data_IF_774614203850
#
_entry.id   IF_774614203850
#
_cell.length_a   1.000
_cell.length_b   1.000
_cell.length_c   1.000
_cell.angle_alpha   90.00
_cell.angle_beta   90.00
_cell.angle_gamma   90.00
#
_symmetry.space_group_name_H-M   'P 1'
#
loop_
_entity.id
_entity.type
_entity.pdbx_description
1 polymer ?
#
# COMPACT_ATOMS: atom_id res chain seq x y z
N UNK A 1 3.58 6.75 19.02
CA UNK A 1 2.55 6.14 18.22
C UNK A 1 4.09 4.89 17.37
N UNK A 2 3.10 3.68 16.78
CA UNK A 2 4.03 2.59 15.89
C UNK A 2 4.08 3.11 14.56
N UNK A 3 4.75 2.88 14.34
CA UNK A 3 5.01 3.52 12.46
C UNK A 3 5.08 1.86 12.32
N UNK A 4 5.01 1.89 10.40
CA UNK A 4 5.59 0.77 9.76
C UNK A 4 6.63 0.67 9.68
N UNK A 5 7.45 -0.09 10.79
CA UNK A 5 8.79 -0.05 10.33
C UNK A 5 9.60 -1.07 9.26
N UNK A 6 8.89 -1.88 8.29
CA UNK A 6 9.78 -2.94 7.37
C UNK A 6 10.20 -2.27 6.25
N UNK A 7 10.88 -3.14 5.69
CA UNK A 7 11.97 -2.99 4.36
C UNK A 7 11.05 -1.91 3.66
N UNK A 8 11.19 -0.69 3.65
CA UNK A 8 10.71 0.23 2.29
C UNK A 8 10.43 -0.12 1.00
N UNK A 9 11.37 -0.37 0.31
CA UNK A 9 11.39 -1.14 -0.91
C UNK A 9 10.92 -2.14 -1.29
N UNK A 10 10.89 -2.97 -0.37
CA UNK A 10 10.33 -4.52 -0.62
C UNK A 10 8.32 -4.32 -0.60
N UNK A 11 7.91 -2.92 0.54
CA UNK A 11 6.38 -2.67 0.45
C UNK A 11 6.28 -2.04 -1.16
N UNK A 12 7.01 -1.37 -1.84
CA UNK A 12 6.77 -0.40 -3.09
C UNK A 12 6.78 -1.97 -4.11
N UNK A 13 7.80 -3.00 -4.36
CA UNK A 13 7.31 -3.52 -5.15
C UNK A 13 6.38 -4.53 -4.78
N UNK A 14 5.94 -5.33 -3.88
CA UNK A 14 4.65 -5.43 -3.28
C UNK A 14 3.49 -4.98 -3.49
N UNK A 15 3.29 -3.83 -3.67
CA UNK A 15 2.32 -2.88 -4.25
C UNK A 15 1.87 -2.69 -5.52
N UNK A 16 3.51 -3.03 -6.18
CA UNK A 16 3.12 -2.35 -7.50
C UNK A 16 3.64 -0.63 -7.95
N UNK A 17 3.96 0.12 -6.81
CA UNK A 17 3.82 1.67 -7.00
C UNK A 17 5.06 1.49 -5.91
N UNK A 18 5.84 2.37 -6.79
CA UNK A 18 6.63 3.43 -6.11
C UNK A 18 6.11 4.64 -4.96
N UNK A 19 5.58 4.30 -3.84
CA UNK A 19 5.32 4.77 -2.49
C UNK A 19 6.14 6.00 -2.25
N UNK A 20 7.23 5.69 -2.41
CA UNK A 20 8.10 6.00 -1.38
C UNK A 20 9.18 6.98 -2.76
N UNK A 21 8.70 7.51 -3.83
CA UNK A 21 9.04 8.30 -4.70
C UNK A 21 10.88 7.81 -4.88
N UNK A 22 11.65 6.70 -4.39
CA UNK A 22 12.57 6.72 -4.52
C UNK A 22 12.97 6.47 -5.84
N UNK A 23 13.71 6.41 -7.03
CA UNK A 23 14.54 5.92 -7.79
C UNK A 23 14.82 4.61 -8.35
N UNK A 24 15.54 4.02 -7.59
CA UNK A 24 15.51 2.41 -7.36
C UNK A 24 14.51 1.52 -6.71
N UNK A 25 13.65 2.25 -6.13
CA UNK A 25 12.59 1.29 -5.34
C UNK A 25 12.03 -0.06 -6.34
N UNK A 26 11.82 0.39 -7.60
CA UNK A 26 11.30 -0.36 -8.25
C UNK A 26 12.39 -1.62 -9.08
N UNK A 27 13.88 -0.92 -8.88
CA UNK A 27 14.55 -1.80 -9.80
C UNK A 27 15.31 -3.34 -9.92
N UNK A 28 14.12 -3.77 -8.83
CA UNK A 28 13.82 -5.56 -8.58
C UNK A 28 12.85 -5.87 -9.20
N UNK A 29 12.05 -5.18 -9.29
CA UNK A 29 10.27 -5.55 -9.52
C UNK A 29 10.63 -6.44 -10.77
N UNK A 30 10.10 -7.21 -10.91
CA UNK A 30 9.90 -8.48 -12.29
C UNK A 30 8.51 -8.84 -12.25
N UNK A 31 7.83 -9.06 -13.90
CA UNK A 31 6.53 -9.90 -13.77
C UNK A 31 5.97 -10.84 -13.13
N UNK A 32 5.12 -10.33 -11.96
CA UNK A 32 4.36 -11.67 -10.67
C UNK A 32 5.18 -11.36 -9.48
N UNK A 33 5.52 -10.04 -9.50
CA UNK A 33 6.30 -9.86 -7.95
C UNK A 33 5.43 -8.72 -7.13
N UNK A 34 4.45 -7.96 -8.11
CA UNK A 34 3.42 -7.49 -7.25
C UNK A 34 2.48 -7.85 -7.46
N UNK A 35 1.82 -8.00 -6.17
CA UNK A 35 0.20 -8.35 -6.23
C UNK A 35 -0.69 -7.97 -7.20
N UNK A 36 -0.19 -6.69 -7.63
CA UNK A 36 -1.20 -6.11 -9.12
C UNK A 36 -1.01 -6.96 -10.36
N UNK A 37 -0.05 -7.89 -10.52
CA UNK A 37 0.11 -8.09 -11.64
C UNK A 37 -0.84 -9.68 -11.74
N UNK A 38 -1.11 -9.76 -10.34
CA UNK A 38 -2.05 -11.32 -10.38
C UNK A 38 -3.69 -10.27 -10.62
N UNK A 39 -4.41 -11.87 -11.04
CA UNK A 39 -5.88 -11.60 -10.91
C UNK A 39 -6.09 -11.55 -9.73
N UNK A 40 -7.11 -10.49 -9.18
CA UNK A 40 -7.10 -10.15 -8.14
C UNK A 40 -9.03 -10.35 -8.06
N UNK A 41 -9.43 -10.66 -6.81
CA UNK A 41 -10.85 -10.79 -6.99
C UNK A 41 -11.64 -8.96 -6.37
N UNK A 42 -12.68 -8.74 -6.67
CA UNK A 42 -13.18 -7.26 -6.05
C UNK A 42 -12.57 -6.74 -4.68
N UNK A 43 -12.76 -7.50 -3.59
CA UNK A 43 -12.01 -7.57 -2.56
C UNK A 43 -10.61 -7.38 -2.53
N UNK A 44 -10.27 -8.12 -3.30
CA UNK A 44 -8.52 -8.19 -2.89
C UNK A 44 -8.18 -6.68 -4.02
N UNK A 45 -8.83 -5.97 -5.15
CA UNK A 45 -8.51 -4.58 -5.85
C UNK A 45 -8.80 -3.66 -4.34
N UNK A 46 -9.71 -3.61 -4.04
CA UNK A 46 -10.25 -2.83 -2.86
C UNK A 46 -9.03 -3.10 -1.80
N UNK A 47 -8.85 -4.22 -0.71
CA UNK A 47 -7.86 -4.52 -0.29
C UNK A 47 -6.15 -3.71 -0.62
N UNK A 48 -6.04 -3.41 -1.90
CA UNK A 48 -4.56 -3.32 -2.58
C UNK A 48 -4.67 -1.80 -2.47
N UNK A 49 -5.78 -1.32 -2.96
CA UNK A 49 -6.02 0.36 -3.01
C UNK A 49 -5.45 0.65 -1.20
N UNK A 50 -6.44 0.26 -0.73
CA UNK A 50 -6.63 0.53 0.80
C UNK A 50 -4.60 0.63 1.32
N UNK A 51 -4.17 -0.86 0.93
CA UNK A 51 -2.48 -0.78 1.45
C UNK A 51 -1.69 0.00 0.54
N UNK A 52 -2.17 0.90 -0.61
CA UNK A 52 -1.50 1.65 -1.23
C UNK A 52 -1.32 3.07 -0.92
N UNK A 53 -3.37 3.43 0.06
CA UNK A 53 -3.49 4.68 0.50
C UNK A 53 -2.16 4.88 1.81
N UNK A 54 -2.67 3.51 2.59
CA UNK A 54 -1.79 3.11 3.93
C UNK A 54 -0.53 3.54 4.06
N UNK A 55 0.55 3.21 3.34
CA UNK A 55 1.58 2.78 2.90
C UNK A 55 1.82 4.57 2.08
N UNK A 56 1.31 5.10 1.43
CA UNK A 56 1.82 6.25 0.97
C UNK A 56 1.63 7.67 2.03
N UNK A 57 0.73 7.55 3.19
CA UNK A 57 0.39 8.39 4.24
C UNK A 57 1.19 7.88 5.55
N UNK A 58 1.76 6.46 5.56
CA UNK A 58 2.57 5.87 6.67
C UNK A 58 1.43 5.60 7.26
N UNK A 59 0.18 5.48 7.73
CA UNK A 59 -0.48 5.50 8.57
C UNK A 59 -0.72 3.94 8.72
N UNK A 60 -1.38 3.84 10.24
CA UNK A 60 -1.62 2.33 11.02
C UNK A 60 -3.43 1.91 10.32
N UNK A 61 -3.36 0.82 10.69
CA UNK A 61 -4.72 0.51 10.01
C UNK A 61 -5.66 0.89 11.15
N UNK A 62 -5.68 0.67 12.03
CA UNK A 62 -6.52 1.30 13.05
C UNK A 62 -6.98 3.09 13.03
N UNK A 63 -5.68 3.71 12.43
CA UNK A 63 -5.78 4.97 12.31
C UNK A 63 -6.77 5.30 10.90
N UNK A 64 -6.40 4.46 10.14
CA UNK A 64 -6.83 4.58 8.56
C UNK A 64 -7.92 4.32 8.54
N UNK A 65 -8.92 3.32 9.57
CA UNK A 65 -10.26 3.23 9.14
C UNK A 65 -10.76 4.64 10.57
N UNK A 66 -10.15 4.95 11.10
CA UNK A 66 -10.74 5.97 11.98
C UNK A 66 -11.10 7.29 10.79
N UNK A 67 -9.96 7.63 10.37
CA UNK A 67 -9.88 8.82 9.42
C UNK A 67 -11.23 8.51 8.45
N UNK A 68 -11.62 6.75 7.93
CA UNK A 68 -12.25 7.02 6.48
C UNK A 68 -13.85 7.00 7.71
N UNK A 69 -14.27 6.33 8.74
CA UNK A 69 -15.01 6.59 9.86
C UNK A 69 -15.67 8.11 9.87
N UNK A 70 -14.39 8.77 10.14
CA UNK A 70 -14.97 10.10 10.92
C UNK A 70 -15.31 11.16 9.66
N UNK A 71 -14.58 11.11 8.18
CA UNK A 71 -14.53 11.02 6.58
C UNK A 71 -16.11 10.75 6.02
N UNK A 72 -16.92 9.35 6.33
CA UNK A 72 -17.84 9.07 5.94
C UNK A 72 -19.40 9.51 6.79
N UNK A 73 -19.00 10.54 8.26
CA UNK A 73 -20.02 11.21 8.83
C UNK A 73 -19.87 12.54 8.40
N UNK A 74 -18.86 13.03 7.68
CA UNK A 74 -19.77 14.22 7.34
C UNK A 74 -20.12 14.23 5.81
#
# INVERSE_FOLDING_TARGET
MAKMMGPRFKLCRRLGLNVYSHPKAMKRANRGTSRADKKLSNYGEQLLEKQRLRAYYGVMEKQFVKYVKMAKKS
#
